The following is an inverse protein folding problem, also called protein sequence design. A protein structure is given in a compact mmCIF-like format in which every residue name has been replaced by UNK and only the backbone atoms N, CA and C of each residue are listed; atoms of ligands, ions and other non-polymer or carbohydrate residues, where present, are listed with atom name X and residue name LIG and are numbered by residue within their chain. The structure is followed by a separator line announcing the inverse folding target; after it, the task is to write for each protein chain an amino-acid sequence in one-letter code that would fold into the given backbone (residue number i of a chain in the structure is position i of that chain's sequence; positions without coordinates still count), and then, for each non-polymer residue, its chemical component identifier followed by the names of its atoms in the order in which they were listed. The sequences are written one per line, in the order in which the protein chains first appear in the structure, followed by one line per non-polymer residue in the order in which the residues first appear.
data_IF_666172524687
#
_entry.id   IF_666172524687
#
_cell.length_a   1.000
_cell.length_b   1.000
_cell.length_c   1.000
_cell.angle_alpha   90.00
_cell.angle_beta   90.00
_cell.angle_gamma   90.00
#
_symmetry.space_group_name_H-M   'P 1'
#
loop_
_entity.id
_entity.type
_entity.pdbx_description
1 polymer ?
#
# COMPACT_ATOMS: atom_id res chain seq x y z
N UNK A 1 1.95 -17.27 -38.65
CA UNK A 1 3.56 -16.30 -38.17
C UNK A 1 2.79 -15.25 -37.77
N UNK A 2 2.79 -14.69 -36.34
CA UNK A 2 2.36 -13.87 -35.26
C UNK A 2 3.70 -13.09 -36.40
N UNK A 3 2.59 -11.28 -36.69
CA UNK A 3 3.74 -10.45 -36.79
C UNK A 3 3.72 -9.29 -36.34
N UNK A 4 4.37 -9.07 -35.30
CA UNK A 4 4.91 -7.88 -34.35
C UNK A 4 4.75 -6.94 -35.15
N UNK A 5 3.91 -5.85 -34.02
CA UNK A 5 3.47 -4.09 -33.63
C UNK A 5 4.35 -3.48 -34.93
N UNK A 6 3.62 -2.89 -35.61
CA UNK A 6 4.71 -2.05 -36.55
C UNK A 6 5.39 -0.99 -36.78
N UNK A 7 5.26 -0.10 -35.30
CA UNK A 7 6.40 0.70 -34.46
C UNK A 7 7.35 -0.40 -34.20
N UNK A 8 7.44 -1.36 -33.44
CA UNK A 8 8.51 -1.88 -33.03
C UNK A 8 9.55 -2.47 -34.14
N UNK A 9 8.69 -3.24 -35.42
CA UNK A 9 9.36 -3.66 -36.55
C UNK A 9 10.41 -2.14 -36.95
N UNK A 10 9.17 -0.88 -36.82
CA UNK A 10 10.01 0.27 -37.90
C UNK A 10 11.06 0.89 -36.60
N UNK A 11 11.36 0.39 -35.51
CA UNK A 11 12.25 1.21 -34.52
C UNK A 11 13.17 0.01 -34.28
N UNK A 12 13.08 -1.22 -34.56
CA UNK A 12 14.09 -2.45 -34.66
C UNK A 12 14.84 -2.39 -35.73
N UNK A 13 14.58 -1.82 -37.14
CA UNK A 13 14.92 -1.77 -38.64
C UNK A 13 15.38 -0.67 -38.60
N UNK A 14 15.19 0.47 -37.98
CA UNK A 14 15.29 2.13 -38.51
C UNK A 14 15.81 2.66 -36.90
N UNK A 15 17.08 2.32 -36.68
CA UNK A 15 18.01 3.20 -35.16
C UNK A 15 17.47 4.79 -34.95
N UNK A 16 16.83 5.33 -36.13
CA UNK A 16 16.65 6.81 -35.88
C UNK A 16 14.96 6.89 -36.02
N UNK A 17 14.26 6.13 -36.03
CA UNK A 17 13.10 6.20 -36.14
C UNK A 17 12.26 6.68 -34.91
N UNK A 18 11.93 7.66 -34.82
CA UNK A 18 10.87 8.39 -33.30
C UNK A 18 9.27 7.78 -33.18
N UNK A 19 9.61 6.89 -32.33
CA UNK A 19 8.04 6.26 -31.91
C UNK A 19 7.90 6.23 -30.68
N UNK A 20 6.86 6.19 -30.20
CA UNK A 20 5.69 6.83 -28.80
C UNK A 20 6.91 6.98 -27.75
N UNK A 21 7.37 8.24 -27.90
CA UNK A 21 8.83 8.92 -27.16
C UNK A 21 9.48 8.54 -26.94
N UNK A 22 10.20 7.17 -27.22
CA UNK A 22 11.13 6.58 -26.96
C UNK A 22 12.56 6.79 -28.33
N UNK A 23 13.49 6.35 -28.26
CA UNK A 23 14.76 6.54 -28.79
C UNK A 23 14.60 5.17 -29.91
N UNK A 24 14.27 4.96 -31.14
CA UNK A 24 14.56 3.78 -32.11
C UNK A 24 15.44 3.29 -31.98
N UNK A 25 16.83 3.58 -31.58
CA UNK A 25 18.30 2.92 -30.92
C UNK A 25 18.41 1.96 -29.88
N UNK A 26 17.49 2.24 -28.73
CA UNK A 26 17.27 1.68 -27.85
C UNK A 26 16.75 0.03 -28.09
N UNK A 27 15.76 0.23 -29.26
CA UNK A 27 15.08 -0.91 -29.53
C UNK A 27 16.04 -1.89 -30.60
N UNK A 28 17.07 -1.17 -31.35
CA UNK A 28 17.68 -1.67 -32.29
C UNK A 28 18.85 -2.62 -31.69
N UNK A 29 19.50 -1.42 -30.16
CA UNK A 29 20.39 -2.33 -29.76
C UNK A 29 19.91 -3.57 -28.79
N UNK A 30 18.82 -3.40 -28.13
CA UNK A 30 18.02 -4.31 -28.13
C UNK A 30 17.92 -5.73 -28.87
N UNK A 31 17.24 -5.12 -30.18
CA UNK A 31 17.45 -6.49 -31.05
C UNK A 31 18.22 -6.99 -31.42
N UNK A 32 19.34 -6.72 -31.36
CA UNK A 32 20.85 -6.91 -31.44
C UNK A 32 21.58 -7.34 -30.51
N UNK A 33 21.14 -7.53 -29.23
CA UNK A 33 21.65 -7.98 -28.08
C UNK A 33 21.01 -9.45 -27.88
N UNK A 34 19.67 -9.88 -28.29
CA UNK A 34 19.07 -11.22 -28.07
C UNK A 34 19.37 -11.84 -29.53
N UNK A 35 20.48 -11.16 -30.75
CA UNK A 35 20.93 -12.01 -32.06
C UNK A 35 21.89 -12.64 -31.68
N UNK A 36 22.80 -11.59 -30.93
CA UNK A 36 24.21 -11.96 -30.46
C UNK A 36 24.35 -12.86 -29.18
N UNK A 37 23.28 -13.24 -28.66
CA UNK A 37 23.11 -13.91 -27.20
C UNK A 37 22.38 -15.34 -28.18
N UNK A 38 22.52 -15.23 -29.53
CA UNK A 38 22.19 -16.74 -30.52
C UNK A 38 20.23 -17.01 -30.55
N UNK A 39 19.51 -15.72 -30.27
CA UNK A 39 18.42 -16.00 -30.45
C UNK A 39 17.93 -15.31 -31.62
N UNK A 40 16.85 -15.91 -32.34
CA UNK A 40 16.38 -14.99 -33.53
C UNK A 40 15.72 -13.66 -33.36
N UNK A 41 16.21 -13.02 -34.50
CA UNK A 41 15.57 -11.62 -34.60
C UNK A 41 13.76 -11.79 -34.04
N UNK A 42 13.92 -10.60 -33.32
CA UNK A 42 12.38 -10.77 -32.65
C UNK A 42 11.90 -10.14 -33.58
N UNK A 43 10.09 -10.62 -32.58
CA UNK A 43 8.86 -9.88 -34.03
C UNK A 43 8.39 -8.76 -33.03
N UNK A 44 8.81 -9.19 -31.47
CA UNK A 44 8.38 -7.84 -30.57
C UNK A 44 9.25 -8.34 -28.99
N UNK A 45 10.13 -6.86 -28.53
CA UNK A 45 11.21 -7.25 -27.53
C UNK A 45 10.66 -6.06 -26.59
N UNK A 46 10.56 -6.30 -25.50
CA UNK A 46 11.26 -5.11 -24.32
C UNK A 46 11.78 -5.44 -22.91
N UNK A 47 12.75 -4.57 -22.89
CA UNK A 47 13.21 -4.84 -21.86
C UNK A 47 12.72 -4.11 -20.44
N UNK A 48 13.61 -4.57 -19.12
CA UNK A 48 13.02 -3.66 -18.29
C UNK A 48 14.38 -3.97 -16.94
N UNK A 49 14.55 -2.96 -15.95
CA UNK A 49 15.47 -2.97 -14.86
C UNK A 49 14.85 -3.68 -14.05
N UNK A 50 16.19 -4.59 -13.62
CA UNK A 50 15.96 -5.31 -12.10
C UNK A 50 16.41 -4.24 -11.36
N UNK A 51 15.63 -3.45 -10.15
CA UNK A 51 16.37 -2.64 -9.35
C UNK A 51 15.92 -3.53 -8.29
N UNK A 52 17.15 -3.16 -7.16
CA UNK A 52 16.92 -3.30 -5.91
C UNK A 52 15.33 -2.91 -5.08
N UNK A 53 14.44 -3.10 -5.63
CA UNK A 53 13.30 -2.44 -4.83
C UNK A 53 13.10 -2.70 -3.78
N UNK A 54 13.95 -3.61 -2.86
CA UNK A 54 13.57 -3.86 -1.48
C UNK A 54 14.42 -2.89 -0.83
N UNK A 55 15.41 -2.03 -1.21
CA UNK A 55 16.69 -1.65 -1.06
C UNK A 55 15.99 -0.32 0.42
N UNK A 56 15.14 0.20 -0.48
CA UNK A 56 14.29 1.30 0.20
C UNK A 56 13.86 0.90 1.51
N UNK A 57 13.18 -0.22 1.28
CA UNK A 57 12.34 -0.17 2.57
C UNK A 57 13.41 -1.20 3.45
N UNK A 58 14.46 -2.11 3.46
CA UNK A 58 15.41 -2.58 4.43
C UNK A 58 15.43 -0.89 4.85
N UNK A 59 16.48 0.31 4.13
CA UNK A 59 16.61 1.35 4.76
C UNK A 59 15.68 1.81 5.78
N UNK A 60 14.40 1.81 5.53
CA UNK A 60 13.50 2.16 6.51
C UNK A 60 13.19 1.23 7.61
N UNK A 61 13.17 -0.10 7.35
CA UNK A 61 13.37 -1.17 8.55
C UNK A 61 14.29 -0.53 9.89
N UNK A 62 15.37 -0.50 9.06
CA UNK A 62 16.62 -0.85 9.91
C UNK A 62 16.73 0.53 10.87
N UNK A 63 16.02 1.50 10.03
CA UNK A 63 15.65 2.98 10.75
C UNK A 63 14.67 3.44 11.48
N UNK A 64 13.51 2.30 12.49
CA UNK A 64 12.46 2.11 12.47
C UNK A 64 12.67 2.19 14.04
N UNK A 65 11.75 3.49 14.70
CA UNK A 65 11.45 3.46 15.67
C UNK A 65 10.47 2.98 16.33
N UNK A 66 9.97 2.38 18.09
CA UNK A 66 9.04 1.81 18.30
C UNK A 66 7.73 2.79 18.22
N UNK A 67 6.85 2.78 18.23
CA UNK A 67 6.02 3.56 18.43
C UNK A 67 5.99 4.11 19.59
N UNK A 68 5.92 5.17 20.41
CA UNK A 68 5.81 5.25 21.95
C UNK A 68 4.59 6.12 22.58
N UNK A 69 3.36 6.06 21.89
CA UNK A 69 2.11 6.33 22.48
C UNK A 69 1.28 6.15 21.09
N UNK A 70 0.21 5.89 21.63
CA UNK A 70 -1.46 5.83 21.34
C UNK A 70 -2.00 6.55 22.10
N UNK A 71 -3.30 7.59 21.06
CA UNK A 71 -4.27 7.68 22.09
C UNK A 71 -5.64 7.32 21.46
N UNK A 72 -6.92 7.37 22.26
CA UNK A 72 -8.07 7.51 21.79
C UNK A 72 -8.86 8.57 21.76
N UNK A 73 -9.06 8.97 20.46
CA UNK A 73 -9.99 9.89 21.08
C UNK A 73 -11.54 10.01 20.62
N UNK A 74 -11.89 8.60 20.36
CA UNK A 74 -13.53 8.16 20.51
C UNK A 74 -13.34 6.72 20.91
N UNK A 75 -14.17 6.40 21.54
CA UNK A 75 -14.53 5.01 22.17
C UNK A 75 -16.38 4.57 22.11
N UNK A 76 -16.57 3.58 21.62
CA UNK A 76 -17.67 3.30 21.48
C UNK A 76 -18.49 2.28 21.80
N UNK A 77 -19.00 1.52 23.21
CA UNK A 77 -19.09 0.47 23.76
C UNK A 77 -20.95 0.45 23.70
N UNK A 78 -20.87 -1.43 23.25
CA UNK A 78 -22.45 -1.64 23.29
C UNK A 78 -23.17 -1.88 24.67
N UNK A 79 -21.98 -1.83 25.69
CA UNK A 79 -22.17 -1.83 27.35
C UNK A 79 -22.76 -0.39 27.32
N UNK A 80 -22.51 0.40 27.05
CA UNK A 80 -22.58 1.98 26.94
C UNK A 80 -24.26 2.75 26.46
N UNK A 81 -24.48 1.66 25.73
CA UNK A 81 -25.51 1.81 24.80
C UNK A 81 -25.43 2.59 23.24
N UNK A 82 -24.48 2.75 22.75
CA UNK A 82 -23.74 3.44 21.55
C UNK A 82 -24.35 2.55 20.22
N UNK A 83 -24.98 3.09 19.27
CA UNK A 83 -25.27 2.60 17.92
C UNK A 83 -24.36 1.98 17.73
N UNK A 84 -24.02 0.79 17.53
CA UNK A 84 -22.96 0.43 17.18
C UNK A 84 -23.11 -1.05 16.15
N UNK A 85 -22.68 -0.97 14.92
CA UNK A 85 -22.89 -2.64 14.34
C UNK A 85 -23.32 -3.38 14.91
N UNK A 86 -24.53 -4.72 14.11
CA UNK A 86 -25.03 -5.83 15.44
C UNK A 86 -22.93 -6.40 15.01
N UNK A 87 -22.84 -7.37 16.33
CA UNK A 87 -21.74 -8.11 16.58
C UNK A 87 -20.69 -7.29 16.86
N UNK A 88 -20.48 -5.82 17.28
CA UNK A 88 -19.35 -5.05 17.50
C UNK A 88 -19.69 -4.93 19.23
N UNK A 89 -18.78 -5.00 19.69
CA UNK A 89 -18.60 -5.15 21.27
C UNK A 89 -18.25 -3.49 21.39
N UNK A 90 -16.85 -3.11 20.93
CA UNK A 90 -16.07 -1.85 21.08
C UNK A 90 -15.33 -1.02 19.48
N UNK A 91 -15.85 -0.19 19.02
CA UNK A 91 -14.88 0.91 18.03
C UNK A 91 -14.33 1.64 19.36
N UNK A 92 -13.44 1.81 18.89
CA UNK A 92 -12.47 2.72 18.97
C UNK A 92 -11.74 3.81 17.49
N UNK A 93 -11.69 5.33 17.89
CA UNK A 93 -10.88 6.19 16.98
C UNK A 93 -9.47 6.68 17.89
N UNK A 94 -8.58 6.75 16.88
CA UNK A 94 -7.50 7.53 17.74
C UNK A 94 -6.25 7.34 16.82
N UNK A 95 -5.23 7.98 17.52
CA UNK A 95 -3.98 8.37 16.46
C UNK A 95 -2.64 7.50 17.06
N UNK A 96 -1.46 7.49 16.25
CA UNK A 96 -0.48 6.61 16.94
C UNK A 96 1.04 7.42 16.19
N UNK A 97 1.59 7.58 16.70
CA UNK A 97 2.90 8.04 16.11
C UNK A 97 3.61 7.14 15.58
N UNK A 98 4.14 7.38 13.97
CA UNK A 98 5.10 6.84 13.27
C UNK A 98 6.16 7.77 12.81
N UNK A 99 6.98 6.97 12.46
CA UNK A 99 8.45 7.50 11.52
C UNK A 99 7.75 8.12 10.65
N UNK A 100 8.43 9.13 10.29
CA UNK A 100 8.22 9.81 8.57
C UNK A 100 9.18 9.56 7.92
N UNK A 101 9.50 9.52 6.56
CA UNK A 101 10.41 9.70 5.79
C UNK A 101 9.78 10.78 4.38
N UNK A 102 9.23 11.74 4.34
CA UNK A 102 8.33 11.62 3.53
C UNK A 102 8.61 13.43 3.54
N UNK A 103 9.20 14.29 2.87
CA UNK A 103 9.83 15.56 2.60
C UNK A 103 8.97 16.60 2.72
N UNK A 104 7.96 16.71 2.05
CA UNK A 104 6.51 17.39 1.67
C UNK A 104 4.85 16.57 1.63
N UNK A 105 5.27 15.51 2.29
CA UNK A 105 4.07 15.03 2.34
C UNK A 105 3.53 14.05 1.56
N UNK A 106 4.32 14.30 0.34
CA UNK A 106 3.97 13.66 -0.91
C UNK A 106 5.01 12.41 -1.35
N UNK A 107 6.18 12.91 -1.38
CA UNK A 107 7.56 11.99 -1.71
C UNK A 107 8.25 11.91 -0.63
N UNK A 108 9.15 10.82 -0.70
CA UNK A 108 10.00 10.69 -0.02
C UNK A 108 11.49 11.44 -0.06
N UNK A 109 11.84 11.60 1.35
CA UNK A 109 13.35 12.47 1.26
C UNK A 109 14.19 11.48 1.16
N UNK A 110 14.98 11.70 0.28
CA UNK A 110 16.18 10.65 -0.21
C UNK A 110 17.53 11.40 -0.21
N UNK A 111 18.36 10.24 0.50
CA UNK A 111 19.81 10.88 0.36
C UNK A 111 20.35 10.49 -0.97
N UNK A 112 21.55 10.87 -1.26
CA UNK A 112 22.98 10.52 -2.40
C UNK A 112 22.24 9.30 -3.34
N UNK A 113 22.36 8.29 -2.62
CA UNK A 113 22.18 7.45 -2.85
C UNK A 113 20.84 6.96 -3.58
N UNK A 114 19.65 7.74 -3.07
CA UNK A 114 18.45 7.37 -3.18
C UNK A 114 17.42 6.52 -2.34
N UNK A 115 18.53 6.43 -1.07
CA UNK A 115 17.51 5.94 0.18
C UNK A 115 16.49 6.82 0.60
N UNK A 116 15.37 6.63 0.86
CA UNK A 116 14.79 7.46 2.11
C UNK A 116 15.71 7.50 3.32
N UNK A 117 15.24 8.93 3.90
CA UNK A 117 15.63 9.71 4.93
C UNK A 117 14.68 9.97 6.05
N UNK A 118 15.28 9.65 7.45
CA UNK A 118 14.07 9.63 8.39
C UNK A 118 14.07 11.44 8.84
N UNK A 119 12.52 11.72 8.49
CA UNK A 119 12.35 12.99 8.90
C UNK A 119 11.34 13.60 9.99
N UNK A 120 11.84 12.47 11.11
CA UNK A 120 11.06 12.43 12.44
C UNK A 120 9.89 11.78 12.56
N UNK A 121 8.59 12.21 12.96
CA UNK A 121 7.74 11.75 13.45
C UNK A 121 6.08 12.15 12.57
N UNK A 122 5.10 11.10 12.46
CA UNK A 122 3.96 11.72 11.98
C UNK A 122 3.17 11.12 12.79
N UNK A 123 1.86 12.01 13.16
CA UNK A 123 0.48 10.92 13.20
C UNK A 123 0.18 10.17 12.45
N UNK A 124 -0.23 9.04 12.75
CA UNK A 124 -1.04 8.28 11.58
C UNK A 124 -2.61 7.93 12.36
N UNK A 125 -3.62 7.74 11.67
CA UNK A 125 -4.73 7.21 12.08
C UNK A 125 -5.25 6.33 12.70
N UNK A 126 -5.86 5.64 13.80
CA UNK A 126 -5.50 4.15 14.39
C UNK A 126 -7.16 4.20 14.59
N UNK A 127 -7.78 2.48 14.39
CA UNK A 127 -9.44 2.36 14.17
C UNK A 127 -8.87 0.90 14.58
N UNK A 128 -9.86 1.02 15.59
CA UNK A 128 -10.21 -0.41 16.38
C UNK A 128 -11.30 -1.10 16.13
N UNK A 129 -11.58 -1.99 15.92
CA UNK A 129 -12.99 -2.87 16.08
C UNK A 129 -12.52 -4.18 16.95
N UNK A 130 -13.75 -4.10 17.72
CA UNK A 130 -13.40 -5.60 18.51
C UNK A 130 -14.90 -6.22 18.34
N UNK A 131 -15.06 -7.17 17.79
CA UNK A 131 -16.44 -8.06 17.91
C UNK A 131 -17.00 -8.80 19.59
N UNK A 132 -18.06 -8.66 19.32
CA UNK A 132 -18.78 -9.31 20.06
C UNK A 132 -18.85 -10.96 20.70
N UNK A 133 -18.02 -11.36 19.96
CA UNK A 133 -17.35 -12.84 20.41
C UNK A 133 -16.10 -13.09 20.83
N UNK A 134 -14.96 -11.75 20.74
CA UNK A 134 -14.00 -11.68 21.36
C UNK A 134 -13.98 -11.18 22.90
N UNK A 135 -15.38 -11.10 23.43
CA UNK A 135 -15.70 -9.73 24.86
C UNK A 135 -15.48 -11.33 26.22
N UNK A 136 -15.81 -12.67 25.32
CA UNK A 136 -15.56 -13.94 26.03
C UNK A 136 -14.35 -14.56 26.30
N UNK A 137 -13.52 -14.12 25.48
CA UNK A 137 -12.17 -15.03 25.57
C UNK A 137 -11.48 -14.37 26.44
N UNK A 138 -11.15 -15.35 27.06
CA UNK A 138 -9.39 -15.12 27.99
C UNK A 138 -8.68 -13.95 27.79
N UNK A 139 -8.47 -12.93 29.05
CA UNK A 139 -7.72 -11.80 28.89
C UNK A 139 -6.16 -12.49 27.74
N UNK A 140 -5.79 -11.56 26.43
CA UNK A 140 -4.50 -11.94 26.26
C UNK A 140 -4.67 -13.09 24.83
N UNK A 141 -5.86 -13.81 24.97
CA UNK A 141 -6.54 -14.82 23.65
C UNK A 141 -7.04 -14.42 22.29
N UNK A 142 -7.37 -13.35 22.60
CA UNK A 142 -7.82 -12.80 21.01
C UNK A 142 -6.84 -12.46 20.16
N UNK A 143 -7.50 -13.20 18.98
CA UNK A 143 -6.28 -13.08 17.89
C UNK A 143 -6.40 -11.65 17.49
N UNK A 144 -5.90 -10.73 16.94
CA UNK A 144 -5.33 -9.72 16.49
C UNK A 144 -4.90 -9.68 14.82
N UNK A 145 -5.87 -8.64 14.12
CA UNK A 145 -5.45 -8.44 12.70
C UNK A 145 -5.01 -7.06 12.88
N UNK A 146 -4.29 -6.94 11.79
CA UNK A 146 -3.89 -5.70 11.35
C UNK A 146 -4.28 -5.40 9.87
N UNK A 147 -5.53 -4.88 9.49
CA UNK A 147 -6.60 -4.31 8.54
C UNK A 147 -5.63 -3.31 7.35
N UNK A 148 -5.78 -3.38 5.94
CA UNK A 148 -5.43 -2.38 5.17
C UNK A 148 -6.41 -2.32 4.04
N UNK A 149 -6.93 -1.05 4.21
CA UNK A 149 -8.24 -0.88 3.41
C UNK A 149 -7.97 -0.63 1.84
N UNK A 150 -8.88 -0.97 0.91
CA UNK A 150 -8.46 -0.65 -0.66
C UNK A 150 -8.34 0.54 -0.77
N UNK A 151 -8.05 0.80 -2.25
CA UNK A 151 -7.36 1.71 -2.80
C UNK A 151 -8.77 3.29 -2.90
N UNK A 152 -8.48 3.92 -2.17
CA UNK A 152 -9.08 5.21 -2.53
C UNK A 152 -10.59 5.21 -1.84
N UNK A 153 -10.32 4.06 -0.49
CA UNK A 153 -11.22 4.05 0.53
C UNK A 153 -10.49 4.41 2.21
N UNK A 154 -11.30 4.39 3.02
CA UNK A 154 -10.64 4.41 4.63
C UNK A 154 -11.26 3.23 5.51
N UNK A 155 -10.37 3.18 6.59
CA UNK A 155 -10.83 1.72 7.07
C UNK A 155 -11.57 1.91 8.01
N UNK A 156 -12.52 3.15 7.90
CA UNK A 156 -13.51 3.47 8.44
C UNK A 156 -14.94 2.98 7.50
N UNK A 157 -15.07 3.09 6.58
CA UNK A 157 -15.85 2.43 5.02
C UNK A 157 -15.98 0.98 5.40
N UNK A 158 -15.43 0.51 6.12
CA UNK A 158 -15.28 -1.23 6.65
C UNK A 158 -15.46 -1.85 7.77
N UNK A 159 -15.32 -0.76 8.83
CA UNK A 159 -15.19 -1.28 9.98
C UNK A 159 -16.05 0.42 10.68
N UNK A 160 -16.63 1.01 10.08
CA UNK A 160 -17.09 2.38 10.81
C UNK A 160 -19.28 1.79 11.40
N UNK A 161 -18.50 2.60 12.32
CA UNK A 161 -20.25 2.79 12.93
C UNK A 161 -21.33 2.89 12.17
N UNK A 162 -21.24 3.56 11.15
CA UNK A 162 -22.66 3.32 10.08
C UNK A 162 -22.44 2.60 9.21
N UNK A 163 -21.37 1.78 8.87
CA UNK A 163 -21.18 1.20 7.69
C UNK A 163 -21.90 -0.13 7.37
N UNK A 164 -22.33 -0.31 6.14
CA UNK A 164 -22.41 -1.22 5.79
C UNK A 164 -21.43 -2.79 6.36
N UNK A 165 -22.01 -3.61 6.77
CA UNK A 165 -21.47 -4.54 7.32
C UNK A 165 -20.52 -5.20 6.42
N UNK A 166 -19.76 -4.55 5.93
CA UNK A 166 -18.55 -5.15 5.14
C UNK A 166 -18.06 -6.98 5.88
N UNK A 167 -17.65 -7.62 4.53
CA UNK A 167 -17.07 -8.91 4.85
C UNK A 167 -16.01 -9.01 5.93
N UNK A 168 -15.96 -8.20 6.51
CA UNK A 168 -14.52 -7.92 7.70
C UNK A 168 -14.89 -7.67 8.44
N UNK A 169 -15.97 -7.31 8.99
CA UNK A 169 -16.50 -7.39 9.89
C UNK A 169 -17.25 -8.89 10.37
N UNK A 170 -17.86 -9.34 9.75
CA UNK A 170 -18.34 -10.82 9.83
C UNK A 170 -17.28 -11.91 9.77
N UNK A 171 -15.95 -11.94 9.20
CA UNK A 171 -15.27 -12.62 9.46
C UNK A 171 -14.40 -12.81 10.51
N UNK A 172 -14.08 -11.10 10.56
CA UNK A 172 -13.74 -10.95 11.90
C UNK A 172 -14.24 -11.77 13.45
N UNK A 173 -15.59 -10.77 13.80
CA UNK A 173 -16.72 -11.60 14.46
C UNK A 173 -17.00 -13.43 14.89
N UNK A 174 -16.66 -14.20 12.99
CA UNK A 174 -16.52 -15.14 12.89
C UNK A 174 -15.51 -16.00 13.62
N UNK A 175 -14.35 -15.22 13.51
CA UNK A 175 -13.06 -15.71 14.27
C UNK A 175 -12.94 -15.29 15.92
N UNK A 176 -13.52 -14.05 16.37
CA UNK A 176 -13.29 -14.07 17.74
C UNK A 176 -12.17 -12.66 17.52
N UNK A 177 -11.58 -12.32 16.33
CA UNK A 177 -10.55 -11.31 16.38
C UNK A 177 -10.79 -10.08 16.17
N UNK A 178 -9.93 -9.03 17.11
CA UNK A 178 -10.05 -7.86 17.39
C UNK A 178 -9.28 -7.53 16.04
N UNK A 179 -9.75 -6.21 15.44
CA UNK A 179 -9.05 -5.55 14.14
C UNK A 179 -8.69 -4.18 14.69
N UNK A 180 -7.29 -3.80 14.21
CA UNK A 180 -6.66 -2.89 13.99
C UNK A 180 -6.10 -2.09 12.48
N UNK A 181 -6.83 -0.81 12.44
CA UNK A 181 -6.88 -0.39 11.15
C UNK A 181 -5.98 0.83 11.15
N UNK A 182 -5.58 1.21 9.61
CA UNK A 182 -5.28 2.62 9.61
C UNK A 182 -5.30 3.02 8.33
N UNK A 183 -5.23 4.14 8.29
CA UNK A 183 -5.66 5.24 6.69
C UNK A 183 -4.00 5.29 6.00
N UNK A 184 -4.20 4.64 4.78
CA UNK A 184 -2.90 3.72 4.65
C UNK A 184 -2.64 5.23 3.27
N UNK A 185 -1.66 6.38 3.83
CA UNK A 185 -1.06 7.04 2.97
C UNK A 185 -0.93 7.09 1.52
N UNK A 186 -1.50 7.79 0.28
CA UNK A 186 -1.15 7.38 -0.75
C UNK A 186 -2.43 6.73 -1.85
N UNK A 187 -3.41 6.15 -0.64
CA UNK A 187 -4.20 5.23 -1.07
C UNK A 187 -5.26 5.23 -0.62
N UNK A 188 -5.47 7.06 -0.04
CA UNK A 188 -6.94 7.29 0.47
C UNK A 188 -7.69 8.13 -0.68
N UNK A 189 -9.10 7.92 -0.67
CA UNK A 189 -10.38 9.12 -1.03
C UNK A 189 -9.49 10.26 -0.79
N UNK A 190 -8.53 10.82 0.25
CA UNK A 190 -8.18 12.00 0.39
C UNK A 190 -7.29 12.69 -0.16
N UNK A 191 -6.56 11.79 -0.63
CA UNK A 191 -5.21 11.44 -1.62
C UNK A 191 -5.88 11.72 -2.92
N UNK A 192 -6.84 11.71 -3.44
CA UNK A 192 -7.01 11.81 -5.27
C UNK A 192 -7.12 12.83 -5.30
N UNK A 193 -6.88 14.19 -4.29
CA UNK A 193 -7.50 15.92 -4.82
C UNK A 193 -6.15 16.24 -4.50
N UNK A 194 -5.01 15.63 -4.22
CA UNK A 194 -3.95 16.16 -4.72
C UNK A 194 -2.91 16.06 -6.15
N UNK A 195 -3.59 15.56 -6.75
CA UNK A 195 -3.31 15.37 -8.35
C UNK A 195 -3.51 16.07 -9.08
#
# INVERSE_FOLDING_TARGET
PFAGPSWFVEARDDAQASVNGGTAGHYADLADALVDAGLPTPELATDFVVGDGSAPLHAMIDDLSTPTAWTWDKVFSSDDGDPLPEGTWIQAEGTFTVDNWLADDIAFALDADGLPVHQGTAEADLFLFVPDTARDLPDGTAPVWIFGHGIFSRAQDYLARDGDPSGVIAIARAAGAIVLATNWRGLTRDDITVA
#
